data_IF_093583821249
#
_entry.id   IF_093583821249
#
_cell.length_a   1.000
_cell.length_b   1.000
_cell.length_c   1.000
_cell.angle_alpha   90.00
_cell.angle_beta   90.00
_cell.angle_gamma   90.00
#
_symmetry.space_group_name_H-M   'P 1'
#
loop_
_entity.id
_entity.type
_entity.pdbx_description
1 polymer ?
#
# COMPACT_ATOMS: atom_id res chain seq x y z
N UNK A 1 -21.94 -2.56 -5.66
CA UNK A 1 -22.19 -2.18 -4.41
C UNK A 1 -20.59 -1.55 -3.72
N UNK A 2 -20.43 -0.20 -3.41
CA UNK A 2 -19.34 -0.04 -2.49
C UNK A 2 -19.61 -0.72 -1.16
N UNK A 3 -18.46 -1.80 -0.70
CA UNK A 3 -18.61 -2.09 0.87
C UNK A 3 -18.20 -0.78 1.87
N UNK A 4 -18.81 -0.94 3.38
CA UNK A 4 -18.44 -0.05 3.99
C UNK A 4 -17.18 0.37 4.18
N UNK A 5 -16.96 1.76 4.15
CA UNK A 5 -15.69 2.56 4.48
C UNK A 5 -15.18 2.40 5.38
N UNK A 6 -13.55 1.75 5.32
CA UNK A 6 -12.63 1.63 5.73
C UNK A 6 -11.01 2.37 6.08
N UNK A 7 -10.87 3.21 5.14
CA UNK A 7 -10.23 4.67 5.43
C UNK A 7 -11.06 6.00 4.61
N UNK A 8 -10.80 6.69 5.68
CA UNK A 8 -11.64 7.88 4.84
C UNK A 8 -11.15 9.18 5.14
N UNK A 9 -10.87 9.74 4.25
CA UNK A 9 -9.18 11.04 4.30
C UNK A 9 -10.74 12.15 3.69
N UNK A 10 -10.59 12.93 4.76
CA UNK A 10 -11.56 14.58 4.75
C UNK A 10 -10.64 15.86 4.44
N UNK A 11 -10.53 16.72 3.96
CA UNK A 11 -9.82 18.25 3.89
C UNK A 11 -8.47 17.87 4.11
N UNK A 12 -7.72 16.60 3.57
CA UNK A 12 -6.11 16.40 4.09
C UNK A 12 -5.40 17.71 3.08
N UNK A 13 -4.89 17.96 3.68
CA UNK A 13 -3.49 18.65 3.15
C UNK A 13 -1.95 18.41 3.73
N UNK A 14 -0.80 18.38 3.06
CA UNK A 14 0.27 17.92 3.40
C UNK A 14 1.25 18.70 2.89
N UNK A 15 2.11 18.98 3.73
CA UNK A 15 3.21 20.18 3.18
C UNK A 15 4.35 19.70 4.02
N UNK A 16 5.83 20.40 3.56
CA UNK A 16 6.88 20.66 4.21
C UNK A 16 7.22 22.28 4.72
N UNK A 17 6.83 22.60 5.66
CA UNK A 17 7.18 23.78 5.87
C UNK A 17 6.12 24.80 5.26
N UNK A 18 6.24 25.66 4.18
CA UNK A 18 6.12 26.33 3.39
C UNK A 18 5.43 25.85 2.38
N UNK A 19 5.83 24.73 1.97
CA UNK A 19 5.85 23.60 0.65
C UNK A 19 4.58 23.06 0.80
N UNK A 20 3.33 23.19 0.06
CA UNK A 20 2.54 22.70 -0.14
C UNK A 20 2.20 21.40 -1.25
N UNK A 21 2.42 20.33 -0.90
CA UNK A 21 2.41 19.21 -1.66
C UNK A 21 0.90 18.58 -2.38
N UNK A 22 0.28 18.51 -1.68
CA UNK A 22 -1.05 18.71 -1.38
C UNK A 22 -2.12 19.07 -1.05
N UNK A 23 -3.36 19.72 -1.56
CA UNK A 23 -4.36 20.48 -0.62
C UNK A 23 -5.96 20.13 -0.41
N UNK A 24 -6.48 19.73 0.35
CA UNK A 24 -7.93 19.72 -0.04
C UNK A 24 -8.58 18.09 -0.62
N UNK A 25 -7.76 17.22 0.06
CA UNK A 25 -7.86 15.63 -0.59
C UNK A 25 -8.96 15.28 0.68
N UNK A 26 -9.94 14.82 -0.12
CA UNK A 26 -11.30 13.94 0.01
C UNK A 26 -11.62 12.80 -0.76
N UNK A 27 -11.58 11.49 -0.03
CA UNK A 27 -11.75 10.13 -0.77
C UNK A 27 -12.10 9.43 0.25
N UNK A 28 -12.49 8.26 0.21
CA UNK A 28 -12.91 6.62 0.67
C UNK A 28 -12.38 5.60 -0.06
N UNK A 29 -11.59 4.58 0.94
CA UNK A 29 -11.19 3.45 0.50
C UNK A 29 -12.31 2.80 1.16
N UNK A 30 -13.06 1.80 0.33
CA UNK A 30 -14.33 0.79 0.88
C UNK A 30 -13.36 -0.57 1.32
N UNK A 31 -14.11 -1.31 2.14
CA UNK A 31 -13.31 -2.68 2.38
C UNK A 31 -13.53 -3.54 1.23
N UNK A 32 -12.14 -4.21 1.08
CA UNK A 32 -12.24 -4.78 0.23
C UNK A 32 -11.67 -4.03 -1.21
N UNK A 33 -11.07 -2.87 -1.22
CA UNK A 33 -10.93 -2.61 -2.38
C UNK A 33 -9.70 -2.96 -2.97
N UNK A 34 -9.10 -2.96 -3.97
CA UNK A 34 -7.73 -2.44 -4.60
C UNK A 34 -8.06 -0.95 -4.65
N UNK A 35 -7.12 -0.30 -3.75
CA UNK A 35 -7.19 0.87 -4.05
C UNK A 35 -6.11 1.94 -4.78
N UNK A 36 -6.23 2.49 -5.74
CA UNK A 36 -4.91 3.08 -6.63
C UNK A 36 -4.83 4.77 -6.28
N UNK A 37 -3.62 4.93 -6.11
CA UNK A 37 -3.37 5.96 -5.54
C UNK A 37 -2.13 6.45 -6.60
N UNK A 38 -2.56 6.95 -7.60
CA UNK A 38 -1.84 7.78 -9.47
C UNK A 38 -1.69 8.75 -9.56
N UNK A 39 -0.64 9.18 -9.84
CA UNK A 39 0.01 10.09 -10.67
C UNK A 39 1.14 10.09 -10.57
N UNK A 40 1.70 11.51 -11.34
CA UNK A 40 3.33 11.63 -12.34
C UNK A 40 4.27 11.83 -10.87
N UNK A 41 5.27 12.12 -11.63
CA UNK A 41 6.84 11.54 -10.39
C UNK A 41 6.65 12.74 -9.73
N UNK A 42 6.64 12.98 -8.26
CA UNK A 42 6.80 14.45 -7.57
C UNK A 42 5.23 15.06 -6.73
N UNK A 43 3.92 14.05 -7.52
CA UNK A 43 2.72 14.84 -7.18
C UNK A 43 2.87 14.56 -5.44
N UNK A 44 3.29 13.79 -4.75
CA UNK A 44 2.93 13.77 -3.78
C UNK A 44 2.51 12.37 -3.33
N UNK A 45 2.38 11.53 -4.07
CA UNK A 45 1.81 10.04 -3.56
C UNK A 45 2.50 9.16 -2.36
N UNK A 46 3.68 9.31 -2.28
CA UNK A 46 4.52 8.61 -0.88
C UNK A 46 4.09 9.42 0.19
N UNK A 47 4.07 11.19 0.12
CA UNK A 47 3.95 12.06 0.59
C UNK A 47 2.48 11.53 1.59
N UNK A 48 1.24 11.52 0.69
CA UNK A 48 -0.03 11.04 1.28
C UNK A 48 0.19 9.44 2.07
N UNK A 49 0.75 8.27 1.54
CA UNK A 49 0.98 7.61 2.15
C UNK A 49 1.84 7.27 3.55
N UNK A 50 2.71 8.32 3.54
CA UNK A 50 3.01 8.31 4.87
C UNK A 50 2.12 9.34 5.66
N UNK A 51 1.30 9.37 5.36
CA UNK A 51 0.29 10.08 6.79
C UNK A 51 -0.48 9.17 6.51
N UNK A 52 -1.13 8.62 5.60
CA UNK A 52 -2.09 7.29 5.83
C UNK A 52 -1.47 6.50 6.82
N UNK A 53 -0.31 5.78 6.46
CA UNK A 53 0.06 5.08 7.33
C UNK A 53 1.04 5.64 8.95
N UNK A 54 0.65 6.81 9.53
CA UNK A 54 0.93 7.29 10.64
C UNK A 54 2.73 7.51 10.54
N UNK A 55 2.97 8.00 9.52
CA UNK A 55 5.19 8.12 9.40
C UNK A 55 5.06 9.55 9.58
N UNK A 56 3.96 10.49 8.51
CA UNK A 56 3.88 11.64 8.73
C UNK A 56 2.65 12.82 8.77
N UNK A 57 2.76 13.76 10.22
CA UNK A 57 1.40 14.30 10.41
C UNK A 57 1.15 15.10 9.54
N UNK A 58 -0.10 14.89 8.70
CA UNK A 58 -0.73 16.16 7.82
C UNK A 58 -0.85 17.72 8.16
N UNK A 59 -0.65 18.81 7.26
CA UNK A 59 -0.15 19.79 8.06
C UNK A 59 -2.05 20.34 8.33
N UNK A 60 -3.35 19.64 7.61
CA UNK A 60 -4.76 19.68 8.28
C UNK A 60 -5.66 18.46 7.28
N UNK A 61 -6.38 18.41 8.30
CA UNK A 61 -7.08 17.31 7.63
C UNK A 61 -7.68 16.24 8.52
N UNK A 62 -8.22 15.06 8.28
CA UNK A 62 -8.46 13.64 9.03
C UNK A 62 -7.42 12.42 8.27
N UNK A 63 -7.15 11.61 9.18
CA UNK A 63 -7.68 10.26 8.45
C UNK A 63 -8.37 8.98 9.53
N UNK A 64 -9.25 8.18 8.60
CA UNK A 64 -10.02 8.04 9.53
C UNK A 64 -10.13 6.27 9.35
N UNK A 65 -9.72 5.53 10.47
CA UNK A 65 -10.03 4.20 9.89
C UNK A 65 -11.06 3.76 10.88
N UNK A 66 -11.93 2.82 10.38
CA UNK A 66 -13.25 2.27 10.36
C UNK A 66 -14.00 3.62 10.98
N UNK A 67 -14.07 5.17 10.89
CA UNK A 67 -14.56 5.92 11.35
C UNK A 67 -13.86 6.36 12.83
N UNK A 68 -12.81 5.61 13.33
CA UNK A 68 -11.81 6.33 14.21
C UNK A 68 -10.60 7.60 13.38
N UNK A 69 -10.76 8.90 13.78
CA UNK A 69 -9.66 9.71 13.65
C UNK A 69 -8.26 9.19 14.35
N UNK A 70 -7.17 8.71 13.06
CA UNK A 70 -5.62 8.28 13.73
C UNK A 70 -5.28 9.39 14.19
N UNK A 71 -4.89 10.28 13.36
CA UNK A 71 -4.16 11.86 13.92
C UNK A 71 -4.56 12.81 15.21
N UNK A 72 -5.67 12.43 15.54
CA UNK A 72 -6.52 13.49 16.89
C UNK A 72 -6.57 12.46 17.86
N UNK A 73 -6.47 10.88 17.43
CA UNK A 73 -6.42 9.61 18.76
C UNK A 73 -5.26 9.77 19.31
N UNK A 74 -5.41 9.36 21.00
CA UNK A 74 -3.98 9.18 22.06
C UNK A 74 -3.22 8.40 21.49
N UNK A 75 -2.04 7.86 22.01
CA UNK A 75 -1.02 7.17 21.45
C UNK A 75 -1.64 5.55 21.55
N UNK A 76 -2.38 4.77 22.22
CA UNK A 76 -2.83 3.87 22.84
C UNK A 76 -3.18 3.08 21.37
N UNK A 77 -4.82 4.29 20.75
CA UNK A 77 -5.08 4.00 19.81
C UNK A 77 -4.90 4.09 18.47
N UNK A 78 -3.53 5.06 18.44
CA UNK A 78 -2.86 5.47 17.29
C UNK A 78 -1.72 3.92 16.98
N UNK A 79 -1.26 3.20 18.35
CA UNK A 79 -0.72 2.08 18.28
C UNK A 79 -1.25 0.85 17.88
N UNK A 80 -2.74 0.74 18.18
CA UNK A 80 -3.56 -0.19 18.17
C UNK A 80 -3.99 -0.25 16.65
N UNK A 81 -4.57 1.08 16.11
CA UNK A 81 -4.78 1.07 14.28
C UNK A 81 -3.66 1.06 13.92
N UNK A 82 -2.24 1.49 14.39
CA UNK A 82 -0.94 0.57 13.54
C UNK A 82 -1.03 -0.62 13.11
N UNK A 83 -1.00 -1.61 14.35
CA UNK A 83 -0.52 -2.87 14.09
C UNK A 83 -2.56 -3.34 13.22
N UNK A 84 -3.22 -2.99 12.94
CA UNK A 84 -4.09 -3.38 11.99
C UNK A 84 -3.32 -3.07 10.38
N UNK A 85 -2.16 -2.08 9.94
CA UNK A 85 -1.78 -1.82 8.60
C UNK A 85 -0.27 -2.83 8.53
N UNK A 86 -0.28 -3.46 7.20
CA UNK A 86 0.38 -3.87 7.08
C UNK A 86 1.05 -2.98 6.07
N UNK A 87 2.54 -2.70 5.81
CA UNK A 87 3.20 -1.93 4.86
C UNK A 87 3.96 -2.51 4.20
N UNK A 88 4.24 -2.40 3.02
CA UNK A 88 5.03 -3.28 1.70
C UNK A 88 5.83 -1.47 1.29
N UNK A 89 7.20 -1.20 1.27
CA UNK A 89 7.96 0.14 1.05
C UNK A 89 8.64 -0.92 -0.64
N UNK A 90 8.85 0.36 -0.97
CA UNK A 90 8.98 0.36 -2.69
C UNK A 90 10.32 -0.95 -2.52
N UNK A 91 11.50 -0.79 -1.72
CA UNK A 91 12.40 -1.70 -1.71
C UNK A 91 12.13 -3.15 -0.88
N UNK A 92 11.50 -3.09 -0.31
CA UNK A 92 10.74 -4.22 0.70
C UNK A 92 11.15 -3.82 1.58
N UNK A 93 12.19 -3.38 1.97
CA UNK A 93 12.81 -2.43 3.06
C UNK A 93 12.83 -3.47 4.18
N UNK A 94 13.70 -5.03 3.82
CA UNK A 94 14.54 -6.13 4.56
C UNK A 94 15.64 -5.64 5.51
N UNK A 95 15.60 -5.99 6.59
CA UNK A 95 16.98 -5.89 7.32
C UNK A 95 17.78 -7.31 6.38
N UNK A 96 18.69 -6.38 6.06
CA UNK A 96 19.93 -7.41 5.16
C UNK A 96 20.83 -8.10 5.97
N UNK A 97 20.90 -7.86 7.88
CA UNK A 97 21.19 -8.19 8.70
C UNK A 97 20.87 -9.60 8.66
N UNK A 98 19.37 -9.79 8.86
CA UNK A 98 18.31 -10.79 9.07
C UNK A 98 17.93 -11.81 7.81
N UNK A 99 17.91 -13.40 8.10
CA UNK A 99 17.34 -14.22 7.38
C UNK A 99 15.81 -13.46 7.12
N UNK A 100 15.23 -14.32 5.89
CA UNK A 100 13.60 -13.87 5.63
C UNK A 100 12.74 -14.34 6.63
N UNK A 101 12.85 -15.44 7.23
CA UNK A 101 11.93 -15.84 8.74
C UNK A 101 12.29 -15.05 9.76
N UNK A 102 13.20 -14.68 10.00
CA UNK A 102 13.76 -13.62 11.20
C UNK A 102 13.19 -11.86 10.58
N UNK A 103 13.02 -11.69 9.54
CA UNK A 103 12.56 -10.31 9.35
C UNK A 103 10.86 -10.40 9.03
N UNK A 104 10.27 -11.79 8.75
CA UNK A 104 8.66 -11.85 9.19
C UNK A 104 8.52 -12.48 10.58
N UNK A 105 9.31 -12.77 11.28
CA UNK A 105 8.96 -12.80 12.78
C UNK A 105 8.76 -11.22 13.24
N UNK A 106 9.90 -10.56 13.06
CA UNK A 106 10.10 -8.82 13.99
C UNK A 106 8.98 -8.38 14.36
N UNK A 107 7.82 -8.79 13.56
CA UNK A 107 6.64 -7.75 13.79
C UNK A 107 5.96 -8.87 14.94
N UNK A 108 6.03 -9.81 14.62
CA UNK A 108 5.30 -10.85 15.43
C UNK A 108 5.36 -11.08 17.17
N UNK A 109 6.80 -11.19 17.16
CA UNK A 109 7.98 -11.35 18.42
C UNK A 109 7.52 -9.34 18.98
N UNK A 110 8.07 -8.66 18.18
CA UNK A 110 7.44 -7.06 18.81
C UNK A 110 5.88 -6.96 19.68
N UNK A 111 4.85 -7.49 19.06
CA UNK A 111 3.42 -7.09 18.78
C UNK A 111 2.26 -8.27 19.54
N UNK A 112 3.48 -9.49 19.54
CA UNK A 112 2.64 -10.59 20.42
C UNK A 112 3.45 -11.16 21.70
N UNK A 113 2.66 -12.11 22.36
CA UNK A 113 3.26 -12.80 23.73
C UNK A 113 3.23 -14.29 23.04
N UNK A 114 3.40 -14.57 21.36
CA UNK A 114 3.50 -15.87 21.36
C UNK A 114 4.86 -16.53 21.40
N UNK A 115 4.59 -17.86 21.46
CA UNK A 115 5.64 -18.77 21.98
C UNK A 115 6.38 -19.10 20.53
N UNK A 116 7.93 -18.93 20.51
CA UNK A 116 8.87 -19.30 19.55
C UNK A 116 8.49 -20.28 18.11
N UNK A 117 7.62 -21.48 19.17
CA UNK A 117 7.53 -22.51 17.82
C UNK A 117 5.98 -21.65 17.38
N UNK A 118 5.00 -21.03 18.16
CA UNK A 118 4.10 -20.61 17.50
C UNK A 118 4.11 -19.68 16.38
N UNK A 119 5.14 -18.66 16.61
CA UNK A 119 5.86 -17.65 15.69
C UNK A 119 6.81 -18.56 14.37
N UNK A 120 7.41 -19.43 14.64
CA UNK A 120 7.82 -20.12 13.69
C UNK A 120 6.69 -20.58 12.47
N UNK A 121 5.75 -21.27 12.97
CA UNK A 121 4.89 -21.69 12.11
C UNK A 121 4.18 -20.45 11.56
N UNK A 122 3.72 -19.44 11.81
CA UNK A 122 3.26 -17.95 11.87
C UNK A 122 4.56 -17.42 10.00
N UNK A 123 5.19 -17.83 10.48
CA UNK A 123 6.55 -17.44 9.75
C UNK A 123 6.51 -18.11 8.69
N UNK A 124 6.32 -19.75 8.65
CA UNK A 124 6.58 -20.53 7.44
C UNK A 124 5.39 -20.74 6.89
N UNK A 125 4.36 -20.26 7.60
CA UNK A 125 3.12 -20.08 6.57
C UNK A 125 2.86 -18.80 5.79
N UNK A 126 3.27 -17.86 6.04
CA UNK A 126 3.74 -16.22 5.29
C UNK A 126 4.51 -16.15 3.70
N UNK A 127 5.31 -16.57 4.80
CA UNK A 127 6.68 -17.35 3.28
C UNK A 127 5.59 -18.24 2.25
N UNK A 128 5.37 -19.07 2.71
CA UNK A 128 4.53 -19.93 2.02
C UNK A 128 3.61 -19.06 0.93
N UNK A 129 2.81 -18.66 1.64
CA UNK A 129 1.54 -17.49 1.04
C UNK A 129 1.85 -16.22 0.03
N UNK A 130 3.71 -16.31 0.06
CA UNK A 130 3.64 -15.48 -0.92
C UNK A 130 4.70 -16.25 -1.80
N UNK A 131 4.61 -17.48 -1.95
CA UNK A 131 5.57 -18.39 -2.57
C UNK A 131 7.02 -18.57 -2.31
N UNK A 132 7.30 -18.09 -1.09
CA UNK A 132 9.03 -18.59 -0.79
C UNK A 132 8.98 -19.62 0.25
N UNK A 133 8.47 -20.52 0.31
CA UNK A 133 8.65 -21.89 1.35
C UNK A 133 9.71 -22.27 1.00
N UNK A 134 10.62 -22.98 1.84
CA UNK A 134 12.19 -23.43 1.68
C UNK A 134 12.98 -22.46 1.04
N UNK A 135 12.82 -20.81 1.86
CA UNK A 135 13.40 -20.25 1.89
C UNK A 135 13.95 -19.22 3.24
N UNK A 136 13.21 -19.30 3.66
CA UNK A 136 13.11 -19.25 5.61
C UNK A 136 14.56 -18.81 5.52
N UNK A 137 15.63 -19.55 5.81
CA UNK A 137 16.93 -19.64 6.33
C UNK A 137 17.70 -18.13 5.07
N UNK A 138 17.34 -18.08 4.27
CA UNK A 138 17.92 -16.91 3.23
C UNK A 138 18.51 -15.23 3.87
N UNK A 139 19.24 -14.88 3.29
CA UNK A 139 19.28 -13.43 3.10
C UNK A 139 18.89 -12.44 2.31
N UNK A 140 18.39 -11.08 2.51
CA UNK A 140 17.77 -10.57 1.70
C UNK A 140 18.95 -10.22 0.21
N UNK A 141 20.47 -10.61 0.13
CA UNK A 141 21.55 -10.44 -0.46
C UNK A 141 21.28 -11.39 -1.15
N UNK A 142 20.12 -12.34 -1.18
CA UNK A 142 20.66 -14.11 -1.85
C UNK A 142 19.47 -13.87 -2.99
N UNK A 143 18.26 -12.74 -2.64
CA UNK A 143 17.48 -12.98 -3.57
C UNK A 143 17.55 -11.83 -4.68
N UNK A 144 16.66 -12.63 -5.58
CA UNK A 144 15.95 -11.57 -6.96
C UNK A 144 15.33 -10.05 -6.17
N UNK A 145 15.07 -9.30 -7.13
CA UNK A 145 13.90 -8.01 -6.67
C UNK A 145 12.72 -8.39 -6.49
N UNK A 146 12.44 -9.41 -7.13
CA UNK A 146 10.60 -10.07 -7.19
C UNK A 146 11.01 -10.87 -5.64
N UNK A 147 11.46 -11.68 -5.27
CA UNK A 147 11.37 -12.25 -4.29
C UNK A 147 11.69 -11.44 -2.79
N UNK A 148 12.57 -10.56 -3.07
CA UNK A 148 12.87 -9.32 -2.05
C UNK A 148 11.48 -8.67 -1.48
N UNK A 149 10.65 -8.16 -2.57
CA UNK A 149 9.66 -7.80 -2.59
C UNK A 149 8.51 -8.83 -1.84
N UNK A 150 8.16 -9.56 -2.47
CA UNK A 150 7.43 -10.77 -2.01
C UNK A 150 7.53 -11.44 -0.34
N UNK A 151 9.20 -11.22 0.01
CA UNK A 151 9.21 -11.25 1.58
C UNK A 151 8.66 -10.11 2.14
N UNK A 152 8.87 -8.75 1.95
CA UNK A 152 8.68 -7.92 2.46
C UNK A 152 7.06 -7.46 2.36
N UNK A 153 6.04 -8.61 1.49
CA UNK A 153 5.06 -8.38 1.23
C UNK A 153 4.30 -9.46 2.67
N UNK A 154 5.07 -10.54 2.53
CA UNK A 154 5.24 -11.71 3.76
C UNK A 154 5.07 -11.23 5.21
N UNK A 155 6.16 -10.32 5.42
CA UNK A 155 6.95 -9.28 6.53
C UNK A 155 5.21 -8.59 6.69
N UNK A 156 5.17 -7.39 5.88
CA UNK A 156 3.94 -6.76 6.41
C UNK A 156 2.51 -7.49 6.27
N UNK A 157 2.18 -8.84 5.94
CA UNK A 157 1.18 -9.70 6.46
C UNK A 157 1.38 -10.45 7.87
N UNK A 158 2.45 -10.29 8.46
CA UNK A 158 2.71 -10.91 9.30
C UNK A 158 2.03 -11.13 11.45
N UNK A 159 1.35 -10.28 11.31
CA UNK A 159 0.37 -9.93 11.95
C UNK A 159 -0.88 -9.64 11.20
N UNK A 160 -1.56 -10.36 10.59
CA UNK A 160 -3.13 -10.18 9.97
C UNK A 160 -3.68 -8.89 9.51
N UNK A 161 -2.82 -7.89 8.75
CA UNK A 161 -3.42 -6.73 8.86
C UNK A 161 -5.11 -6.67 7.81
N UNK A 162 -5.84 -5.92 8.59
CA UNK A 162 -6.94 -5.77 7.79
C UNK A 162 -6.66 -4.60 6.37
N UNK A 163 -5.94 -4.30 6.53
CA UNK A 163 -5.34 -3.06 5.34
C UNK A 163 -3.68 -2.95 5.03
N UNK A 164 -3.46 -3.24 3.96
CA UNK A 164 -2.54 -3.29 3.35
C UNK A 164 -1.66 -1.87 2.46
N UNK A 165 -1.03 -1.52 3.02
CA UNK A 165 -0.30 -0.32 2.27
C UNK A 165 0.77 -0.97 1.39
N UNK A 166 0.74 -0.52 0.21
CA UNK A 166 2.18 -0.71 -0.64
C UNK A 166 2.67 0.17 -1.86
N UNK A 167 3.82 0.58 -2.22
CA UNK A 167 4.53 1.39 -2.24
C UNK A 167 5.41 0.83 -3.37
N UNK A 168 4.99 1.13 -5.04
CA UNK A 168 5.43 0.96 -5.65
C UNK A 168 5.94 -0.40 -6.00
N UNK A 169 4.83 -1.40 -6.09
CA UNK A 169 5.32 -2.92 -5.83
C UNK A 169 6.15 -3.26 -7.19
N UNK A 170 5.78 -3.19 -8.13
CA UNK A 170 6.07 -3.31 -9.51
C UNK A 170 7.32 -2.72 -10.52
N UNK A 171 7.68 -1.64 -9.30
CA UNK A 171 9.09 -0.78 -9.73
C UNK A 171 9.97 -1.85 -9.59
N UNK A 172 10.98 -1.67 -10.92
CA UNK A 172 12.31 -2.43 -11.29
C UNK A 172 12.23 -3.90 -11.21
N UNK A 173 10.96 -4.35 -11.68
CA UNK A 173 10.84 -5.90 -11.85
C UNK A 173 10.73 -5.81 -13.78
N UNK A 174 10.77 -7.03 -13.93
CA UNK A 174 10.12 -7.10 -15.63
C UNK A 174 8.84 -7.12 -15.46
N UNK A 175 8.44 -7.46 -17.10
CA UNK A 175 6.73 -7.60 -16.72
C UNK A 175 6.05 -8.82 -16.15
N UNK A 176 7.25 -9.80 -16.57
CA UNK A 176 6.28 -10.91 -15.94
C UNK A 176 6.54 -11.44 -14.00
N UNK A 177 7.31 -10.62 -13.70
CA UNK A 177 7.77 -10.71 -11.99
C UNK A 177 6.93 -9.61 -11.47
N UNK A 178 6.18 -8.61 -12.36
CA UNK A 178 5.28 -7.52 -12.26
C UNK A 178 3.54 -8.12 -11.75
N UNK A 179 3.64 -9.14 -13.51
CA UNK A 179 1.90 -9.24 -12.97
C UNK A 179 1.84 -10.39 -12.39
N UNK A 180 3.19 -11.57 -11.85
CA UNK A 180 3.04 -12.46 -11.21
C UNK A 180 2.79 -11.77 -9.59
N UNK A 181 3.43 -10.66 -9.66
CA UNK A 181 2.92 -9.89 -7.87
C UNK A 181 1.63 -9.46 -7.84
N UNK A 182 1.05 -8.77 -9.37
CA UNK A 182 -0.36 -8.20 -9.34
C UNK A 182 -1.33 -8.73 -9.01
N UNK A 183 -0.89 -10.47 -9.19
CA UNK A 183 -1.78 -11.71 -8.76
C UNK A 183 -1.73 -11.96 -7.75
N UNK A 184 -0.66 -12.19 -7.09
CA UNK A 184 -0.75 -12.66 -5.63
C UNK A 184 -1.33 -11.31 -4.57
N UNK A 185 -1.28 -10.07 -5.18
CA UNK A 185 -2.21 -8.90 -4.61
C UNK A 185 -3.76 -8.95 -4.84
N UNK A 186 -4.29 -9.78 -5.40
CA UNK A 186 -5.66 -9.66 -5.73
C UNK A 186 -5.96 -11.12 -5.23
N UNK A 187 -5.39 -12.32 -5.35
CA UNK A 187 -5.32 -13.85 -4.09
C UNK A 187 -5.22 -13.43 -2.87
N UNK A 188 -4.26 -12.21 -2.32
CA UNK A 188 -4.70 -11.59 -0.97
C UNK A 188 -5.49 -11.15 -0.38
N UNK A 189 -6.05 -10.26 -1.03
CA UNK A 189 -6.90 -9.50 -1.16
C UNK A 189 -8.33 -10.54 -1.34
N UNK A 190 -8.75 -11.05 -2.13
CA UNK A 190 -9.94 -12.24 -2.55
C UNK A 190 -10.00 -13.59 -1.16
N UNK A 191 -9.12 -14.19 -0.85
CA UNK A 191 -8.76 -15.07 -0.34
C UNK A 191 -9.10 -14.87 1.62
N UNK A 192 -8.18 -13.80 1.67
CA UNK A 192 -8.50 -12.62 3.31
C UNK A 192 -9.22 -11.59 3.68
N UNK A 193 -9.83 -10.67 2.71
CA UNK A 193 -11.06 -10.15 2.39
C UNK A 193 -9.88 -8.54 2.96
N UNK A 194 -8.55 -8.89 2.81
CA UNK A 194 -7.73 -7.74 2.86
C UNK A 194 -8.09 -6.60 2.32
N UNK A 195 -8.02 -5.10 2.67
CA UNK A 195 -8.60 -4.25 1.98
C UNK A 195 -6.73 -3.26 1.58
N UNK A 196 -6.81 -3.28 0.45
CA UNK A 196 -5.36 -2.69 -0.15
C UNK A 196 -4.98 -1.64 -0.87
N UNK A 197 -4.00 -0.80 -0.54
CA UNK A 197 -3.80 0.69 -0.93
C UNK A 197 -3.01 0.29 -1.76
N UNK A 198 -2.64 0.82 -3.10
CA UNK A 198 -1.97 0.60 -3.91
C UNK A 198 -1.16 1.84 -4.42
N UNK A 199 0.18 2.72 -4.17
CA UNK A 199 0.94 3.53 -4.83
C UNK A 199 1.65 3.32 -5.40
N UNK A 200 1.30 3.51 -7.18
CA UNK A 200 2.16 3.51 -8.34
C UNK A 200 1.99 4.42 -9.30
N UNK A 201 2.78 4.19 -10.37
CA UNK A 201 2.36 5.13 -11.63
C UNK A 201 2.38 3.89 -12.79
N UNK A 202 2.57 2.76 -12.30
CA UNK A 202 2.77 1.57 -13.83
C UNK A 202 1.60 1.31 -13.94
N UNK A 203 1.39 2.00 -15.65
CA UNK A 203 -0.16 1.57 -16.01
C UNK A 203 -0.57 0.20 -15.82
N UNK A 204 -0.17 -0.53 -16.27
CA UNK A 204 -0.55 -2.33 -16.79
C UNK A 204 -0.64 -2.03 -15.19
N UNK A 205 -0.64 -2.47 -13.93
CA UNK A 205 -1.28 -2.14 -12.36
C UNK A 205 -2.02 -2.26 -12.03
N UNK A 206 -2.22 -0.64 -12.43
CA UNK A 206 -3.07 0.05 -12.17
C UNK A 206 -4.42 -0.15 -12.88
N UNK A 207 -4.56 -0.39 -14.28
CA UNK A 207 -5.67 -1.19 -15.12
C UNK A 207 -5.63 -2.72 -14.69
N UNK A 208 -5.26 -3.06 -14.38
CA UNK A 208 -5.19 -5.18 -13.70
C UNK A 208 -6.10 -5.01 -12.85
N UNK A 209 -5.68 -3.97 -11.75
CA UNK A 209 -5.68 -4.56 -10.46
C UNK A 209 -7.07 -3.93 -9.44
N UNK A 210 -6.59 -2.46 -10.13
CA UNK A 210 -7.21 -1.21 -9.39
C UNK A 210 -8.84 -1.42 -9.51
N UNK A 211 -9.79 -0.92 -8.37
CA UNK A 211 -10.93 -1.08 -8.13
C UNK A 211 -11.47 0.29 -8.27
N UNK A 212 -10.94 0.72 -7.69
CA UNK A 212 -10.96 2.17 -7.33
C UNK A 212 -9.77 3.19 -7.04
N UNK A 213 -9.21 3.87 -7.44
CA UNK A 213 -8.79 5.03 -7.40
C UNK A 213 -8.70 6.59 -6.94
N UNK A 214 -7.63 7.20 -6.61
CA UNK A 214 -7.71 8.61 -7.23
C UNK A 214 -6.20 9.29 -7.70
N UNK A 215 -6.59 10.59 -8.38
CA UNK A 215 -5.23 10.47 -9.49
C UNK A 215 -4.59 12.21 -8.59
N UNK A 216 -3.29 12.23 -7.98
CA UNK A 216 -2.94 13.43 -7.88
C UNK A 216 -2.33 13.84 -8.83
N UNK A 217 -2.70 15.38 -8.65
CA UNK A 217 -2.20 16.48 -9.80
C UNK A 217 -1.15 17.30 -9.07
N UNK A 218 0.32 17.39 -10.15
CA UNK A 218 1.89 18.02 -9.10
C UNK A 218 1.33 19.49 -9.71
N UNK A 219 0.21 20.35 -10.49
CA UNK A 219 0.34 21.53 -11.03
C UNK A 219 -0.68 21.91 -9.90
N UNK A 220 -2.02 21.43 -9.78
CA UNK A 220 -3.50 21.76 -9.16
C UNK A 220 -2.58 21.60 -7.74
N UNK A 221 -1.96 20.96 -6.92
CA UNK A 221 -1.40 20.44 -5.43
C UNK A 221 -2.69 19.56 -5.63
N UNK A 222 -3.59 19.06 -6.12
CA UNK A 222 -5.72 18.38 -5.44
C UNK A 222 -5.03 17.00 -6.14
N UNK A 223 -6.22 16.02 -5.80
CA UNK A 223 -6.76 15.38 -6.53
C UNK A 223 -7.66 16.40 -7.51
N UNK A 224 -7.73 15.37 -9.03
CA UNK A 224 -8.39 15.49 -10.13
C UNK A 224 -9.19 14.38 -10.78
N UNK A 225 -9.06 13.60 -10.09
CA UNK A 225 -10.26 12.44 -10.62
C UNK A 225 -10.21 11.37 -9.22
N UNK A 226 -11.14 10.40 -9.35
CA UNK A 226 -11.39 9.59 -8.09
C UNK A 226 -12.66 8.45 -9.13
N UNK A 227 -12.44 7.23 -8.88
CA UNK A 227 -13.19 6.45 -9.16
C UNK A 227 -12.31 4.89 -9.99
N UNK A 228 -12.79 4.04 -10.25
CA UNK A 228 -12.82 2.93 -11.22
C UNK A 228 -11.66 3.19 -12.54
N UNK A 229 -10.13 3.05 -12.14
CA UNK A 229 -9.09 3.78 -13.01
C UNK A 229 -9.39 3.72 -14.94
N UNK A 230 -10.20 2.07 -15.14
CA UNK A 230 -10.78 2.02 -16.13
C UNK A 230 -11.94 3.01 -16.50
N UNK A 231 -12.37 3.31 -16.35
CA UNK A 231 -13.61 4.62 -16.24
C UNK A 231 -12.75 5.83 -16.51
N UNK A 232 -11.76 6.08 -15.25
CA UNK A 232 -11.42 7.02 -15.35
C UNK A 232 -10.24 7.14 -17.40
N UNK A 233 -10.13 5.95 -17.91
CA UNK A 233 -9.57 5.84 -18.73
C UNK A 233 -10.32 6.36 -19.96
N UNK A 234 -11.34 5.74 -19.87
CA UNK A 234 -12.29 6.08 -21.17
C UNK A 234 -12.86 7.45 -20.78
N UNK A 235 -13.45 7.91 -20.17
CA UNK A 235 -14.51 9.29 -19.84
C UNK A 235 -13.53 10.17 -18.81
N UNK A 236 -12.87 10.03 -18.27
CA UNK A 236 -12.17 10.98 -17.26
C UNK A 236 -11.44 12.03 -17.68
N UNK A 237 -11.08 12.99 -16.33
CA UNK A 237 -10.32 14.29 -17.22
C UNK A 237 -9.24 14.20 -18.12
N UNK A 238 -9.06 14.96 -19.28
CA UNK A 238 -7.97 14.76 -20.30
C UNK A 238 -6.57 14.92 -19.61
N UNK A 239 -5.41 15.17 -18.62
CA UNK A 239 -4.80 14.62 -18.18
C UNK A 239 -4.85 13.13 -17.80
N UNK A 240 -5.51 13.11 -16.54
CA UNK A 240 -6.03 11.37 -16.55
C UNK A 240 -5.79 10.40 -17.54
N UNK A 241 -6.59 10.61 -18.41
CA UNK A 241 -6.64 9.74 -19.91
C UNK A 241 -5.09 10.20 -20.55
N UNK A 242 -4.84 11.23 -20.72
CA UNK A 242 -3.24 11.02 -21.29
C UNK A 242 -2.18 10.49 -20.37
N UNK A 243 -2.37 10.72 -18.85
CA UNK A 243 -1.61 9.81 -18.15
C UNK A 243 -1.41 8.37 -18.08
N UNK A 244 -2.62 7.71 -18.28
CA UNK A 244 -3.29 6.09 -18.24
C UNK A 244 -3.02 5.58 -19.51
N UNK A 245 -2.94 7.03 -20.95
CA UNK A 245 -2.20 6.57 -22.02
C UNK A 245 -0.44 6.46 -22.57
N UNK A 246 -0.21 6.46 -21.50
CA UNK A 246 1.68 6.88 -21.84
C UNK A 246 1.99 8.02 -22.89
N UNK A 247 0.40 9.00 -23.31
CA UNK A 247 0.92 10.24 -23.85
C UNK A 247 -0.24 9.61 -25.26
N UNK A 248 -0.37 8.56 -25.30
CA UNK A 248 -1.04 8.25 -26.88
C UNK A 248 -3.01 8.70 -26.67
N UNK A 249 -3.14 8.53 -27.91
CA UNK A 249 -4.50 8.87 -28.49
C UNK A 249 -5.08 7.82 -27.93
N UNK A 250 -6.39 7.36 -27.55
CA UNK A 250 -7.04 6.34 -27.52
C UNK A 250 -7.45 6.30 -29.04
#
# INVERSE_FOLDING_TARGET
MNGPAHIEVRDLSMAYGDFVVQRGLDFTVNKGDIFVVMGGNGCGKTTLMRALVGLQQPAKGTVLYSGEDFWNAGAETQQRLKRRLGILFQGGALWSSLTLAENVALPIAEYTGLPPARVDEIVAFKLALVGLAGFEDFYPSELSGGMKKRAGLARAMALDPDILVIDEPSSGLDPLTARRLDELIMELRDSLGTTIVVVTHELASILSIGNNSIYLDSESHTMIATGHPQDALKNGHPKVRHFLTRGGTL
#
